data_IF_391523129839
#
_entry.id   IF_391523129839
#
_cell.length_a   1.000
_cell.length_b   1.000
_cell.length_c   1.000
_cell.angle_alpha   90.00
_cell.angle_beta   90.00
_cell.angle_gamma   90.00
#
_symmetry.space_group_name_H-M   'P 1'
#
loop_
_entity.id
_entity.type
_entity.pdbx_description
1 polymer ?
#
# COMPACT_ATOMS: atom_id res chain seq x y z
N UNK A 1 -14.36 28.10 -1.68
CA UNK A 1 -14.84 27.26 -0.78
C UNK A 1 -13.55 25.76 0.04
N UNK A 2 -12.35 26.07 -0.87
CA UNK A 2 -11.51 24.63 -0.74
C UNK A 2 -10.38 25.39 0.33
N UNK A 3 -10.55 26.72 0.84
CA UNK A 3 -9.42 27.13 1.35
C UNK A 3 -9.47 27.56 3.02
N UNK A 4 -10.33 26.60 3.80
CA UNK A 4 -10.19 26.22 5.10
C UNK A 4 -11.76 25.63 6.24
N UNK A 5 -11.10 24.65 6.12
CA UNK A 5 -12.15 23.44 7.28
C UNK A 5 -11.41 24.17 8.52
N UNK A 6 -12.18 24.21 9.46
CA UNK A 6 -11.57 24.63 10.66
C UNK A 6 -10.26 25.44 10.48
N UNK A 7 -9.33 26.01 10.08
CA UNK A 7 -7.99 26.84 9.70
C UNK A 7 -7.13 26.43 9.43
N UNK A 8 -7.43 24.90 8.91
CA UNK A 8 -6.54 24.22 8.48
C UNK A 8 -6.12 23.97 7.22
N UNK A 9 -5.35 24.69 6.37
CA UNK A 9 -4.76 24.48 4.92
C UNK A 9 -5.08 23.15 4.24
N UNK A 10 -6.35 22.51 3.54
CA UNK A 10 -7.05 21.47 2.81
C UNK A 10 -5.41 21.20 1.94
N UNK A 11 -5.27 21.85 1.16
CA UNK A 11 -4.78 21.98 0.03
C UNK A 11 -3.06 21.33 0.22
N UNK A 12 -2.76 21.76 1.09
CA UNK A 12 -1.20 21.14 1.78
C UNK A 12 -1.13 19.63 2.12
N UNK A 13 -2.31 19.67 2.67
CA UNK A 13 -3.10 18.07 3.34
C UNK A 13 -3.09 17.01 2.03
N UNK A 14 -4.14 17.13 0.86
CA UNK A 14 -4.10 16.78 -0.16
C UNK A 14 -2.90 16.42 -0.93
N UNK A 15 -2.20 17.27 -1.27
CA UNK A 15 -0.73 17.12 -1.53
C UNK A 15 0.38 16.30 -0.66
N UNK A 16 -0.14 16.25 0.38
CA UNK A 16 1.20 14.89 1.45
C UNK A 16 0.11 13.99 1.17
N UNK A 17 -0.96 13.36 1.04
CA UNK A 17 -1.60 12.58 0.82
C UNK A 17 -1.14 11.63 -0.56
N UNK A 18 -0.94 12.63 -1.55
CA UNK A 18 -0.47 11.81 -3.11
C UNK A 18 1.01 11.94 -3.10
N UNK A 19 2.06 12.95 -2.68
CA UNK A 19 3.12 13.09 -2.36
C UNK A 19 3.25 11.36 -1.94
N UNK A 20 2.83 11.28 -0.36
CA UNK A 20 3.20 10.00 0.29
C UNK A 20 2.75 8.63 0.25
N UNK A 21 1.56 8.82 -0.59
CA UNK A 21 1.11 7.14 -1.42
C UNK A 21 1.58 7.06 -2.46
N UNK A 22 2.40 7.85 -3.06
CA UNK A 22 3.06 7.79 -4.47
C UNK A 22 4.41 7.33 -4.17
N UNK A 23 4.80 7.63 -2.91
CA UNK A 23 5.91 6.91 -2.44
C UNK A 23 5.88 5.45 -2.07
N UNK A 24 4.66 4.91 -1.13
CA UNK A 24 4.35 3.73 -1.32
C UNK A 24 4.18 2.65 -2.40
N UNK A 25 3.46 3.11 -3.40
CA UNK A 25 3.63 2.42 -4.96
C UNK A 25 4.96 2.40 -5.46
N UNK A 26 5.67 3.61 -5.09
CA UNK A 26 6.97 3.31 -6.27
C UNK A 26 8.07 2.30 -5.28
N UNK A 27 7.88 1.91 -4.30
CA UNK A 27 8.83 0.93 -3.62
C UNK A 27 8.58 -0.42 -4.61
N UNK A 28 9.45 -0.86 -5.11
CA UNK A 28 9.68 -2.21 -5.57
C UNK A 28 9.58 -3.33 -4.89
N UNK A 29 8.32 -4.10 -4.85
CA UNK A 29 7.94 -5.14 -4.14
C UNK A 29 6.71 -6.38 -4.84
N UNK A 30 6.53 -7.76 -4.15
CA UNK A 30 6.25 -8.05 -5.28
C UNK A 30 5.32 -7.97 -5.90
N UNK A 31 4.13 -7.27 -5.40
CA UNK A 31 2.74 -6.68 -6.22
C UNK A 31 3.48 -5.82 -7.50
N UNK A 32 4.87 -5.03 -7.08
CA UNK A 32 5.36 -4.41 -8.54
C UNK A 32 5.46 -5.82 -10.08
N UNK A 33 7.04 -7.02 -9.34
CA UNK A 33 7.18 -7.49 -9.82
C UNK A 33 5.83 -8.93 -10.61
N UNK A 34 4.46 -8.98 -9.95
CA UNK A 34 3.74 -9.57 -10.17
C UNK A 34 2.92 -9.06 -11.33
N UNK A 35 2.45 -7.86 -11.10
CA UNK A 35 1.99 -6.68 -11.95
C UNK A 35 2.77 -6.72 -13.64
N UNK A 36 4.39 -6.49 -13.68
CA UNK A 36 4.58 -6.34 -14.56
C UNK A 36 4.74 -8.17 -15.47
N UNK A 37 5.01 -9.56 -14.42
CA UNK A 37 5.04 -11.00 -14.98
C UNK A 37 3.47 -11.12 -15.83
N UNK A 38 2.49 -10.68 -15.41
CA UNK A 38 1.14 -10.84 -15.46
C UNK A 38 0.62 -9.96 -16.72
N UNK A 39 1.35 -8.87 -16.89
CA UNK A 39 1.10 -7.86 -17.95
C UNK A 39 1.33 -7.98 -19.26
N UNK A 40 2.55 -9.32 -19.33
CA UNK A 40 2.97 -9.91 -20.72
C UNK A 40 1.74 -10.65 -21.13
N UNK A 41 0.62 -11.15 -20.33
CA UNK A 41 -0.38 -12.25 -20.31
C UNK A 41 -1.63 -11.50 -20.91
N UNK A 42 -1.91 -10.66 -20.11
CA UNK A 42 -3.36 -9.96 -19.82
C UNK A 42 -3.20 -8.25 -20.04
N UNK A 43 -3.76 -7.38 -20.52
CA UNK A 43 -3.42 -5.87 -20.77
C UNK A 43 -4.33 -5.68 -19.32
N UNK A 44 -4.85 -6.19 -18.85
CA UNK A 44 -6.07 -6.25 -17.71
C UNK A 44 -5.61 -6.35 -16.76
N UNK A 45 -3.90 -6.72 -16.70
CA UNK A 45 -3.62 -7.56 -15.26
C UNK A 45 -3.76 -6.31 -13.83
N UNK A 46 -3.11 -5.16 -14.61
CA UNK A 46 -2.80 -4.10 -13.02
C UNK A 46 -4.46 -3.43 -12.63
N UNK A 47 -5.02 -3.39 -13.42
CA UNK A 47 -6.84 -3.20 -12.99
C UNK A 47 -6.93 -4.50 -12.18
N UNK A 48 -7.03 -5.92 -12.87
CA UNK A 48 -7.29 -6.89 -11.66
C UNK A 48 -6.52 -6.91 -10.53
N UNK A 49 -5.60 -6.45 -10.45
CA UNK A 49 -4.38 -6.37 -9.29
C UNK A 49 -5.33 -5.51 -8.70
N UNK A 50 -4.79 -4.36 -8.79
CA UNK A 50 -5.48 -3.26 -8.22
C UNK A 50 -7.17 -3.42 -7.71
N UNK A 51 -8.02 -4.02 -7.98
CA UNK A 51 -9.13 -4.68 -7.56
C UNK A 51 -8.88 -5.52 -6.57
N UNK A 52 -8.18 -6.68 -6.81
CA UNK A 52 -7.39 -7.16 -5.92
C UNK A 52 -6.79 -6.68 -4.17
N UNK A 53 -5.88 -5.75 -4.39
CA UNK A 53 -5.59 -4.43 -3.53
C UNK A 53 -6.04 -3.94 -2.91
N UNK A 54 -7.32 -3.02 -3.25
CA UNK A 54 -8.39 -2.91 -2.93
C UNK A 54 -9.82 -4.08 -2.04
N UNK A 55 -9.38 -4.69 -1.60
CA UNK A 55 -10.42 -5.88 -0.86
C UNK A 55 -9.55 -6.27 0.15
N UNK A 56 -8.28 -5.56 0.21
CA UNK A 56 -7.26 -5.79 1.36
C UNK A 56 -7.33 -4.59 2.58
N UNK A 57 -6.96 -3.23 1.41
CA UNK A 57 -6.81 -2.01 1.47
C UNK A 57 -7.90 -1.42 2.11
N UNK A 58 -8.86 -1.69 1.42
CA UNK A 58 -9.94 -0.47 1.99
C UNK A 58 -10.61 -0.98 3.26
N UNK A 59 -10.60 -2.45 3.71
CA UNK A 59 -11.09 -2.62 5.24
C UNK A 59 -10.00 -2.04 6.09
N UNK A 60 -8.70 -1.94 5.84
CA UNK A 60 -7.65 -1.76 6.66
C UNK A 60 -7.98 -0.57 7.07
N UNK A 61 -7.94 0.48 5.68
CA UNK A 61 -8.47 1.73 5.94
C UNK A 61 -9.55 2.16 6.96
N UNK A 62 -10.63 1.54 6.71
CA UNK A 62 -11.85 1.79 7.88
C UNK A 62 -11.64 0.95 9.29
N UNK A 63 -10.62 0.25 9.25
CA UNK A 63 -10.09 -0.55 10.76
C UNK A 63 -9.67 0.70 11.33
N UNK A 64 -8.38 1.44 10.55
CA UNK A 64 -7.60 2.32 11.28
C UNK A 64 -8.43 3.94 11.52
N UNK A 65 -9.52 4.02 10.39
CA UNK A 65 -10.22 5.51 10.80
C UNK A 65 -11.17 4.94 12.07
N UNK A 66 -11.85 3.24 11.99
CA UNK A 66 -12.58 3.02 13.51
C UNK A 66 -11.68 2.87 14.94
N UNK A 67 -10.71 3.24 14.68
CA UNK A 67 -9.86 3.36 15.99
C UNK A 67 -8.38 2.41 16.19
N UNK A 68 -8.83 1.30 15.80
CA UNK A 68 -7.50 0.20 14.84
C UNK A 68 -5.97 0.84 14.86
N UNK A 69 -6.08 2.14 14.65
CA UNK A 69 -4.59 3.13 14.86
C UNK A 69 -4.14 2.70 15.83
N UNK A 70 -4.34 2.91 17.02
CA UNK A 70 -4.02 3.03 18.06
C UNK A 70 -2.97 1.86 18.30
N UNK A 71 -3.36 0.63 17.52
CA UNK A 71 -2.81 -0.79 17.44
C UNK A 71 -1.53 -0.87 17.15
N UNK A 72 -1.24 -0.02 15.98
CA UNK A 72 -0.42 -0.37 15.09
C UNK A 72 0.56 0.99 15.38
N UNK A 73 0.18 1.98 16.58
CA UNK A 73 0.77 3.29 17.58
C UNK A 73 1.85 2.25 18.41
N UNK A 74 1.32 1.04 18.57
CA UNK A 74 2.42 0.18 19.72
C UNK A 74 3.60 -0.20 19.19
N UNK A 75 4.69 0.14 20.27
CA UNK A 75 6.42 0.01 19.68
C UNK A 75 6.65 -1.32 19.45
N UNK A 76 5.88 -2.09 20.45
CA UNK A 76 6.09 -3.76 20.08
C UNK A 76 5.57 -4.23 18.65
N UNK A 77 4.21 -3.83 18.06
CA UNK A 77 3.98 -3.97 16.85
C UNK A 77 4.68 -3.33 15.95
N UNK A 78 4.99 -2.43 16.09
CA UNK A 78 6.10 -1.42 15.18
C UNK A 78 7.22 -2.00 15.16
N UNK A 79 7.64 -2.48 16.01
CA UNK A 79 9.50 -3.29 16.50
C UNK A 79 9.15 -4.53 15.29
N UNK A 80 8.33 -4.95 15.69
CA UNK A 80 8.05 -6.85 15.15
C UNK A 80 7.83 -6.37 13.50
N UNK A 81 7.27 -5.32 13.12
CA UNK A 81 6.86 -4.67 11.56
C UNK A 81 7.74 -4.26 10.76
N UNK A 82 8.39 -3.59 11.11
CA UNK A 82 10.29 -3.11 11.16
C UNK A 82 11.38 -3.99 10.50
N UNK A 83 10.94 -5.77 11.85
CA UNK A 83 11.97 -6.23 11.26
C UNK A 83 11.54 -7.18 10.50
N UNK A 84 10.00 -7.79 10.25
CA UNK A 84 9.55 -8.46 9.41
C UNK A 84 9.52 -7.69 8.27
N UNK A 85 9.56 -6.41 7.93
CA UNK A 85 9.64 -5.57 6.49
C UNK A 85 11.14 -5.04 5.78
N UNK A 86 11.95 -5.17 6.76
CA UNK A 86 13.48 -4.81 6.81
C UNK A 86 13.76 -6.21 6.45
N UNK A 87 13.75 -7.69 6.85
CA UNK A 87 13.83 -8.84 6.68
C UNK A 87 13.48 -9.22 5.48
N UNK A 88 11.96 -8.92 4.84
CA UNK A 88 12.25 -8.89 3.96
C UNK A 88 12.77 -8.29 2.73
N UNK A 89 13.18 -6.69 2.99
CA UNK A 89 13.72 -6.08 1.95
C UNK A 89 14.63 -6.92 1.16
N UNK A 90 16.01 -7.23 2.30
CA UNK A 90 17.30 -7.68 2.32
C UNK A 90 17.09 -8.89 1.71
N UNK A 91 15.74 -9.85 1.76
CA UNK A 91 15.94 -11.19 1.40
C UNK A 91 15.28 -10.78 -0.08
N UNK A 92 14.72 -9.80 -0.23
CA UNK A 92 13.96 -9.34 -1.89
C UNK A 92 15.48 -8.88 -2.65
N UNK A 93 16.07 -8.09 -1.95
CA UNK A 93 17.19 -7.50 -2.42
C UNK A 93 18.77 -8.58 -3.22
N UNK A 94 18.14 -9.63 -1.86
CA UNK A 94 19.56 -10.74 -1.86
C UNK A 94 19.13 -11.54 -3.72
N UNK A 95 17.88 -11.88 -3.09
CA UNK A 95 16.81 -12.40 -4.54
C UNK A 95 16.91 -11.97 -5.70
N UNK A 96 16.69 -10.59 -6.16
CA UNK A 96 16.86 -9.98 -7.13
C UNK A 96 18.27 -10.19 -7.97
N UNK A 97 19.42 -10.05 -7.01
CA UNK A 97 20.68 -10.12 -6.98
C UNK A 97 21.04 -11.51 -7.93
N UNK A 98 20.76 -12.57 -6.50
CA UNK A 98 20.60 -14.03 -7.42
C UNK A 98 20.36 -14.06 -8.65
N UNK A 99 19.17 -13.90 -8.84
CA UNK A 99 17.91 -13.89 -10.08
C UNK A 99 18.70 -12.85 -11.24
N UNK A 100 19.28 -12.07 -11.56
CA UNK A 100 19.58 -11.37 -12.36
C UNK A 100 20.45 -11.64 -13.44
N UNK A 101 21.00 -13.17 -13.33
CA UNK A 101 20.80 -13.88 -15.10
C UNK A 101 19.57 -14.74 -15.55
N UNK A 102 18.87 -15.16 -14.66
CA UNK A 102 17.68 -15.80 -15.35
C UNK A 102 16.88 -14.76 -14.87
N UNK A 103 16.41 -13.78 -15.08
CA UNK A 103 15.12 -12.64 -15.38
C UNK A 103 14.61 -12.59 -16.47
N UNK A 104 15.52 -12.87 -17.72
CA UNK A 104 15.03 -12.87 -18.99
C UNK A 104 14.18 -14.13 -19.53
N UNK A 105 14.48 -15.33 -19.13
CA UNK A 105 13.66 -16.68 -19.10
C UNK A 105 12.74 -16.96 -18.62
N UNK A 106 12.33 -16.50 -16.99
CA UNK A 106 10.97 -16.59 -16.64
C UNK A 106 10.42 -16.46 -15.78
N UNK A 107 9.77 -14.88 -16.22
CA UNK A 107 8.63 -14.59 -15.38
C UNK A 107 8.19 -15.23 -14.06
N UNK A 108 8.54 -14.95 -12.64
CA UNK A 108 7.76 -15.61 -12.11
C UNK A 108 6.67 -15.66 -12.17
N UNK A 109 5.32 -16.21 -12.62
CA UNK A 109 3.91 -15.47 -12.72
C UNK A 109 3.47 -16.73 -11.47
N UNK A 110 2.67 -16.16 -10.76
CA UNK A 110 2.06 -17.18 -9.21
C UNK A 110 0.99 -17.76 -10.20
N UNK A 111 1.01 -18.72 -9.54
CA UNK A 111 -0.36 -19.78 -10.32
C UNK A 111 -1.69 -19.64 -10.07
N UNK A 112 -2.00 -17.88 -9.50
CA UNK A 112 -3.22 -17.22 -9.43
C UNK A 112 -3.49 -16.57 -10.88
N UNK A 113 -5.15 -15.97 -10.70
CA UNK A 113 -5.42 -15.01 -11.78
C UNK A 113 -4.72 -13.52 -11.34
N UNK A 114 -4.80 -12.65 -12.07
CA UNK A 114 -4.12 -11.38 -11.49
C UNK A 114 -4.87 -10.87 -10.20
N UNK A 115 -5.91 -11.17 -10.23
CA UNK A 115 -6.89 -10.38 -9.08
C UNK A 115 -6.73 -10.96 -7.77
N UNK A 116 -6.50 -12.73 -8.03
CA UNK A 116 -6.01 -12.99 -6.35
C UNK A 116 -4.55 -13.07 -6.23
N UNK A 117 -3.93 -12.68 -7.21
CA UNK A 117 -2.74 -12.18 -6.88
C UNK A 117 -2.48 -11.09 -5.94
N UNK A 118 -3.23 -9.85 -6.23
CA UNK A 118 -3.72 -8.68 -6.02
C UNK A 118 -4.14 -8.68 -4.38
N UNK A 119 -4.95 -9.41 -3.91
CA UNK A 119 -4.92 -10.35 -2.69
C UNK A 119 -3.56 -10.25 -1.94
N UNK A 120 -3.11 -12.18 -2.58
CA UNK A 120 -2.28 -12.15 -1.81
C UNK A 120 -0.73 -11.48 -1.59
N UNK A 121 -0.98 -10.71 -2.51
CA UNK A 121 0.58 -9.74 -2.77
C UNK A 121 0.61 -8.57 -1.73
N UNK A 122 -0.59 -8.24 -1.67
CA UNK A 122 -1.31 -7.39 -0.19
C UNK A 122 -1.02 -7.77 0.96
N UNK A 123 -2.31 -8.73 0.72
CA UNK A 123 -2.23 -9.20 2.33
C UNK A 123 -1.24 -9.52 3.09
N UNK A 124 -0.03 -11.00 2.51
CA UNK A 124 0.80 -11.33 2.85
C UNK A 124 2.05 -10.09 2.79
N UNK A 125 2.13 -8.68 2.39
CA UNK A 125 3.11 -8.40 2.07
C UNK A 125 3.35 -7.62 3.29
N UNK A 126 4.72 -7.47 4.13
CA UNK A 126 4.77 -7.11 5.18
C UNK A 126 5.18 -5.33 5.40
N UNK A 127 6.37 -5.46 4.57
CA UNK A 127 6.10 -3.82 3.31
C UNK A 127 4.76 -2.72 3.99
N UNK A 128 3.85 -3.88 2.78
CA UNK A 128 2.15 -3.19 2.75
C UNK A 128 1.82 -2.52 4.21
N UNK A 129 1.78 -3.72 5.28
CA UNK A 129 1.55 -3.68 6.96
C UNK A 129 2.59 -2.39 7.28
N UNK A 130 3.46 -2.94 7.33
CA UNK A 130 4.34 -1.76 7.79
C UNK A 130 4.30 -0.40 7.28
N UNK A 131 3.75 0.23 5.96
CA UNK A 131 3.51 1.20 5.59
C UNK A 131 2.48 1.86 6.37
N UNK A 132 1.01 0.98 6.48
CA UNK A 132 0.33 1.07 6.37
C UNK A 132 -0.12 1.43 8.41
N UNK A 133 1.29 0.89 9.13
CA UNK A 133 1.31 1.26 10.48
C UNK A 133 1.85 2.57 10.56
N UNK A 134 2.74 2.75 9.86
CA UNK A 134 3.27 4.20 10.07
C UNK A 134 2.80 5.07 9.07
N UNK A 135 3.05 5.29 7.88
CA UNK A 135 2.45 6.25 6.89
C UNK A 135 0.86 6.45 7.01
N UNK A 136 0.32 5.28 6.27
CA UNK A 136 -1.34 5.10 6.53
C UNK A 136 -1.70 5.70 7.35
N UNK A 137 -1.22 5.15 8.69
CA UNK A 137 -2.10 5.66 9.95
C UNK A 137 -2.07 7.01 10.24
N UNK A 138 -0.61 7.44 9.57
CA UNK A 138 -0.68 9.20 9.87
C UNK A 138 -1.58 9.76 9.01
N UNK A 139 -1.60 9.36 7.84
CA UNK A 139 -2.60 10.59 6.92
C UNK A 139 -4.01 10.21 7.29
N UNK A 140 -4.22 8.63 7.55
CA UNK A 140 -5.87 8.43 8.00
C UNK A 140 -6.10 9.37 9.22
N UNK A 141 -5.44 9.32 10.29
CA UNK A 141 -5.63 10.27 11.19
C UNK A 141 -5.86 11.70 10.99
N UNK A 142 -5.28 12.17 10.06
CA UNK A 142 -5.39 13.64 9.90
C UNK A 142 -6.58 14.32 9.24
N UNK A 143 -7.06 12.62 8.63
CA UNK A 143 -8.48 13.03 8.00
C UNK A 143 -10.11 12.58 8.87
N UNK A 144 -9.42 12.59 10.52
CA UNK A 144 -10.55 12.08 11.40
C UNK A 144 -11.12 13.35 11.81
N UNK A 145 -10.67 14.45 11.72
CA UNK A 145 -11.04 15.71 12.32
C UNK A 145 -12.40 16.74 11.35
N UNK A 146 -12.36 15.80 10.16
CA UNK A 146 -13.06 16.36 8.79
C UNK A 146 -14.26 14.81 8.58
N UNK A 147 -14.63 14.12 9.99
CA UNK A 147 -15.43 12.67 9.50
C UNK A 147 -15.24 12.34 8.58
N UNK A 148 -16.59 11.64 7.84
CA UNK A 148 -16.93 10.87 7.02
C UNK A 148 -16.36 11.30 6.15
N UNK A 149 -17.09 12.57 5.59
CA UNK A 149 -16.48 13.10 4.24
C UNK A 149 -15.11 13.03 4.04
N UNK A 150 -14.39 13.59 4.85
CA UNK A 150 -12.84 13.34 5.36
C UNK A 150 -12.46 11.99 4.39
N UNK A 151 -12.64 11.41 5.21
CA UNK A 151 -12.62 9.70 4.60
C UNK A 151 -12.83 9.49 3.16
N UNK A 152 -13.53 9.43 3.01
CA UNK A 152 -14.45 9.59 1.80
C UNK A 152 -13.28 10.36 0.48
N UNK A 153 -12.72 11.28 0.98
CA UNK A 153 -11.95 12.55 0.18
C UNK A 153 -10.68 11.58 0.17
N UNK A 154 -10.39 11.18 1.00
CA UNK A 154 -9.35 10.60 1.54
C UNK A 154 -8.80 9.32 0.53
N UNK A 155 -10.14 8.50 0.37
CA UNK A 155 -9.92 7.03 0.14
C UNK A 155 -9.89 7.48 -1.87
N UNK A 156 -10.59 8.50 -2.31
CA UNK A 156 -10.93 8.99 -3.40
C UNK A 156 -9.26 9.60 -4.27
N UNK A 157 -8.54 10.73 -3.03
CA UNK A 157 -6.94 10.73 -3.68
C UNK A 157 -5.98 10.07 -3.58
N UNK A 158 -6.26 9.44 -2.42
CA UNK A 158 -5.53 8.06 -2.32
C UNK A 158 -4.92 6.71 -3.83
N UNK A 159 -6.03 6.76 -3.93
CA UNK A 159 -6.50 5.39 -4.86
C UNK A 159 -6.14 6.55 -6.27
N UNK A 160 -6.18 7.34 -6.86
CA UNK A 160 -5.81 8.20 -7.75
C UNK A 160 -4.31 8.33 -8.31
#
# INVERSE_FOLDING_TARGET
MLQSIRGVPVLPILASVVVISLSGVMIPGPMFAVTVAKSYRTPWAGTQLAIGHAIIEIPLILLIYFGFGQFFQNPAVQLILSLLGGGMIIWLGISMFRARAQVVQKGSDLPYNAFVAGIVTSGLNPLFLLWWATAGTMLVMKFLDFGTTGLIVFIFVHWL
#
